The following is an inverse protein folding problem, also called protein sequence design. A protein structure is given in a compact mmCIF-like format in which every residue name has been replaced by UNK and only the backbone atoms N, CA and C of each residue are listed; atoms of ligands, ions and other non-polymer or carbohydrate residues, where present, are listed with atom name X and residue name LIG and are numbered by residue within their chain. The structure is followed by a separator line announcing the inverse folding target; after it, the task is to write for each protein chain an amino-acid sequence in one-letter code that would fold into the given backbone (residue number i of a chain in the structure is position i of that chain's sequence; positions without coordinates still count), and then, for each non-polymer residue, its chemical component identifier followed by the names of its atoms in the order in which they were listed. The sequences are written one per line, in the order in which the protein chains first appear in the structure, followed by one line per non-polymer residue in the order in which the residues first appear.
data_IF_613268258270
#
_entry.id   IF_613268258270
#
_cell.length_a   1.000
_cell.length_b   1.000
_cell.length_c   1.000
_cell.angle_alpha   90.00
_cell.angle_beta   90.00
_cell.angle_gamma   90.00
#
_symmetry.space_group_name_H-M   'P 1'
#
loop_
_entity.id
_entity.type
_entity.pdbx_description
1 polymer ?
#
# COMPACT_ATOMS: atom_id res chain seq x y z
N UNK A 1 -7.21 -9.85 2.19
CA UNK A 1 -7.22 -9.96 3.83
C UNK A 1 -5.75 -11.02 3.60
N UNK A 2 -5.83 -12.53 3.53
CA UNK A 2 -4.64 -13.10 3.39
C UNK A 2 -3.28 -12.42 2.74
N UNK A 3 -3.32 -12.14 1.40
CA UNK A 3 -2.36 -11.44 0.81
C UNK A 3 -1.96 -10.15 1.54
N UNK A 4 -3.01 -9.37 2.52
CA UNK A 4 -2.50 -7.76 3.11
C UNK A 4 -1.56 -8.48 4.18
N UNK A 5 -2.10 -9.77 5.04
CA UNK A 5 -1.19 -10.02 5.89
C UNK A 5 0.23 -10.38 5.62
N UNK A 6 -0.21 -11.32 4.67
CA UNK A 6 1.40 -12.05 3.93
C UNK A 6 1.97 -10.40 3.76
N UNK A 7 1.48 -9.61 2.95
CA UNK A 7 2.48 -8.71 2.73
C UNK A 7 3.16 -7.52 3.73
N UNK A 8 1.97 -7.36 4.80
CA UNK A 8 2.69 -7.01 6.15
C UNK A 8 3.85 -7.59 6.67
N UNK A 9 3.69 -8.99 6.68
CA UNK A 9 4.32 -9.50 7.33
C UNK A 9 5.85 -9.58 6.96
N UNK A 10 6.04 -10.20 5.52
CA UNK A 10 7.07 -10.69 4.51
C UNK A 10 7.36 -8.95 4.12
N UNK A 11 6.72 -8.19 4.04
CA UNK A 11 7.43 -6.59 2.57
C UNK A 11 8.19 -6.27 3.57
N UNK A 12 8.23 -5.91 4.96
CA UNK A 12 9.38 -4.52 5.17
C UNK A 12 10.67 -5.33 5.15
N UNK A 13 10.97 -7.05 5.73
CA UNK A 13 11.88 -7.39 5.60
C UNK A 13 12.42 -7.65 3.65
N UNK A 14 11.57 -7.67 2.77
CA UNK A 14 11.27 -7.77 1.35
C UNK A 14 12.04 -6.48 0.59
N UNK A 15 11.61 -5.93 1.42
CA UNK A 15 12.40 -4.10 0.76
C UNK A 15 13.31 -3.52 1.18
N UNK A 16 14.04 -4.28 2.35
CA UNK A 16 15.37 -4.10 3.49
C UNK A 16 16.13 -4.79 2.61
N UNK A 17 16.01 -6.22 1.87
CA UNK A 17 16.47 -6.92 1.34
C UNK A 17 16.44 -6.96 -0.28
N UNK A 18 15.71 -5.88 -0.62
CA UNK A 18 15.85 -5.00 -2.10
C UNK A 18 16.75 -4.13 -2.11
N UNK A 19 17.31 -3.59 -0.82
CA UNK A 19 17.68 -2.39 -0.62
C UNK A 19 17.24 -1.05 -0.42
N UNK A 20 15.93 -1.27 -0.74
CA UNK A 20 14.61 0.05 -0.55
C UNK A 20 14.79 0.68 0.71
N UNK A 21 15.63 1.79 1.03
CA UNK A 21 15.62 2.54 1.92
C UNK A 21 15.05 3.92 2.15
N UNK A 22 14.44 4.25 1.27
CA UNK A 22 13.31 5.41 1.04
C UNK A 22 12.02 5.23 1.89
N UNK A 23 11.67 5.75 2.78
CA UNK A 23 11.11 5.96 3.78
C UNK A 23 9.54 6.13 2.65
N UNK A 24 9.62 6.86 1.64
CA UNK A 24 8.34 7.38 0.87
C UNK A 24 7.99 6.32 -0.24
N UNK A 25 8.77 5.56 -0.46
CA UNK A 25 8.65 4.61 -1.30
C UNK A 25 8.56 2.96 -0.31
N UNK A 26 9.25 2.89 0.45
CA UNK A 26 8.33 2.07 1.47
C UNK A 26 7.47 1.91 1.51
N UNK A 27 6.85 3.13 2.47
CA UNK A 27 5.34 3.48 2.39
C UNK A 27 4.43 3.28 1.61
N UNK A 28 4.25 3.51 0.11
CA UNK A 28 3.67 3.47 -0.88
C UNK A 28 3.63 1.63 -1.14
N UNK A 29 5.02 1.69 -1.16
CA UNK A 29 4.80 -0.43 -1.11
C UNK A 29 3.88 -1.12 -0.15
N UNK A 30 4.16 -1.00 1.27
CA UNK A 30 3.74 -1.57 2.11
C UNK A 30 1.86 -1.03 2.03
N UNK A 31 1.97 0.59 1.64
CA UNK A 31 0.26 0.48 1.19
C UNK A 31 -0.24 0.33 0.50
N UNK A 32 -0.14 -0.07 -0.77
CA UNK A 32 -0.58 -0.65 -1.80
C UNK A 32 -0.76 -2.24 -2.01
N UNK A 33 -0.10 -3.05 -1.46
CA UNK A 33 0.39 -4.36 -1.52
C UNK A 33 -0.62 -5.64 -0.26
N UNK A 34 -0.26 -4.40 1.26
CA UNK A 34 -0.39 -5.12 2.56
C UNK A 34 -2.19 -4.16 2.91
N UNK A 35 -2.35 -2.84 1.76
CA UNK A 35 -3.97 -2.34 2.42
C UNK A 35 -3.48 -1.68 4.24
N UNK A 36 -4.53 -1.16 4.58
CA UNK A 36 -4.72 -1.25 5.92
C UNK A 36 -3.44 -1.92 7.08
N UNK A 37 -3.11 -3.00 6.45
CA UNK A 37 -2.64 -3.71 7.97
C UNK A 37 -1.05 -3.59 7.24
N UNK A 38 -0.75 -3.18 5.92
CA UNK A 38 0.60 -2.60 5.62
C UNK A 38 0.87 -1.40 6.37
N UNK A 39 -0.12 -0.50 6.42
CA UNK A 39 -0.20 0.93 6.63
C UNK A 39 0.06 0.86 7.91
N UNK A 40 -0.36 0.16 8.77
CA UNK A 40 0.17 0.09 10.32
C UNK A 40 1.49 -0.34 10.38
N UNK A 41 2.33 -1.41 9.67
CA UNK A 41 3.83 -1.89 9.86
C UNK A 41 4.50 -0.77 9.39
N UNK A 42 4.18 0.01 8.13
CA UNK A 42 4.68 1.73 7.53
C UNK A 42 4.90 2.19 8.52
N UNK A 43 3.90 2.70 9.29
CA UNK A 43 4.03 3.57 10.75
C UNK A 43 4.73 3.29 11.85
N UNK A 44 5.24 1.68 11.74
CA UNK A 44 6.22 1.06 12.72
C UNK A 44 7.65 1.44 12.49
N UNK A 45 7.60 1.06 10.80
CA UNK A 45 8.80 1.87 10.39
C UNK A 45 9.41 3.44 10.13
N UNK A 46 8.34 4.23 10.40
CA UNK A 46 8.58 5.35 10.88
C UNK A 46 7.62 6.42 10.15
N UNK A 47 7.37 7.59 10.91
CA UNK A 47 6.31 8.42 10.74
C UNK A 47 6.11 8.77 9.31
N UNK A 48 7.01 9.40 8.34
CA UNK A 48 6.83 9.44 6.91
C UNK A 48 6.14 8.01 5.91
N UNK A 49 7.15 7.18 6.70
CA UNK A 49 6.45 5.35 5.87
C UNK A 49 5.31 5.45 5.87
N UNK A 50 4.63 5.45 7.43
CA UNK A 50 3.45 5.91 7.43
C UNK A 50 2.51 6.90 6.82
N UNK A 51 3.00 7.88 6.61
CA UNK A 51 2.33 9.16 5.69
C UNK A 51 2.24 8.69 4.64
N UNK A 52 3.32 8.42 3.54
CA UNK A 52 3.27 7.49 2.56
C UNK A 52 2.35 6.61 1.93
N UNK A 53 2.08 5.62 3.03
CA UNK A 53 1.19 4.41 3.23
C UNK A 53 0.05 4.77 3.20
N UNK A 54 -0.40 5.93 3.90
CA UNK A 54 -1.98 6.70 3.91
C UNK A 54 -2.36 7.21 2.49
N UNK A 55 -1.13 7.80 1.96
CA UNK A 55 -1.41 8.20 0.96
C UNK A 55 -1.74 7.71 -0.40
N UNK A 56 -1.01 6.34 -0.38
CA UNK A 56 -0.90 4.85 -1.32
C UNK A 56 -2.60 4.50 -1.26
N UNK A 57 -3.03 4.29 0.30
CA UNK A 57 -4.77 4.27 0.37
C UNK A 57 -5.34 4.81 -0.19
N UNK A 58 -4.95 6.34 -0.14
CA UNK A 58 -6.34 6.92 -0.44
C UNK A 58 -6.22 7.22 -2.39
N UNK A 59 -5.00 7.60 -2.54
CA UNK A 59 -4.82 6.95 -4.05
C UNK A 59 -5.78 5.83 -4.94
N UNK A 60 -5.13 4.86 -4.20
CA UNK A 60 -5.89 3.67 -4.95
C UNK A 60 -7.56 3.72 -4.66
N UNK A 61 -8.53 4.54 -3.35
CA UNK A 61 -9.41 4.62 -3.30
C UNK A 61 -10.13 5.58 -4.37
N UNK A 62 -9.46 6.57 -4.84
CA UNK A 62 -9.84 7.38 -5.50
C UNK A 62 -9.80 7.27 -7.55
N UNK A 63 -8.79 6.22 -7.39
CA UNK A 63 -8.39 5.85 -8.83
C UNK A 63 -9.75 4.57 -8.82
N UNK A 64 -10.33 3.90 -7.93
CA UNK A 64 -11.27 3.05 -7.97
C UNK A 64 -12.26 3.62 -8.41
N UNK A 65 -12.54 5.13 -7.95
CA UNK A 65 -13.78 5.59 -8.01
C UNK A 65 -13.87 6.45 -9.41
N UNK A 66 -13.08 7.02 -9.92
CA UNK A 66 -12.98 6.99 -11.03
C UNK A 66 -13.14 5.80 -12.24
N UNK A 67 -12.71 4.61 -11.91
CA UNK A 67 -12.54 3.89 -13.26
C UNK A 67 -13.93 2.61 -12.92
N UNK A 68 -14.28 2.26 -11.81
CA UNK A 68 -15.58 1.75 -11.36
C UNK A 68 -16.52 1.95 -12.57
N UNK A 69 -17.00 3.45 -12.42
CA UNK A 69 -17.81 3.86 -13.90
C UNK A 69 -17.70 3.14 -15.14
N UNK A 70 -16.74 3.28 -15.47
CA UNK A 70 -15.96 2.67 -16.86
C UNK A 70 -15.80 0.94 -16.54
N UNK A 71 -15.86 0.79 -15.64
CA UNK A 71 -15.94 -0.92 -15.74
C UNK A 71 -17.36 -1.53 -15.76
N UNK A 72 -17.94 -0.98 -15.54
CA UNK A 72 -19.45 -1.03 -15.21
C UNK A 72 -20.00 -1.02 -16.73
N UNK A 73 -19.67 0.04 -16.87
CA UNK A 73 -20.21 0.22 -18.34
C UNK A 73 -19.91 -0.93 -19.33
N UNK A 74 -18.88 -1.21 -19.44
CA UNK A 74 -18.09 -2.59 -20.07
C UNK A 74 -18.80 -4.07 -20.16
N UNK A 75 -19.19 -3.98 -18.58
CA UNK A 75 -19.83 -5.45 -18.10
C UNK A 75 -21.07 -5.51 -18.48
N UNK A 76 -21.81 -4.49 -18.68
CA UNK A 76 -23.26 -4.25 -19.24
C UNK A 76 -23.40 -4.28 -20.89
#
# INVERSE_FOLDING_TARGET
MITGVFGAIFGPGLLSLAGVDNPAARGMALGLTAHAVGTSVALQEGEESGAFAALAMSLMGVATALFLPLAMSLAI
#
